data_IF_360490844978
#
_entry.id   IF_360490844978
#
_cell.length_a   1.000
_cell.length_b   1.000
_cell.length_c   1.000
_cell.angle_alpha   90.00
_cell.angle_beta   90.00
_cell.angle_gamma   90.00
#
_symmetry.space_group_name_H-M   'P 1'
#
loop_
_entity.id
_entity.type
_entity.pdbx_description
1 polymer ?
#
# COMPACT_ATOMS: atom_id res chain seq x y z
N UNK A 1 -13.94 -8.69 76.93
CA UNK A 1 -13.55 -9.16 75.13
C UNK A 1 -12.03 -8.71 74.97
N UNK A 2 -11.27 -9.38 74.87
CA UNK A 2 -9.91 -8.86 74.96
C UNK A 2 -9.37 -9.00 73.16
N UNK A 3 -8.89 -7.73 72.35
CA UNK A 3 -8.71 -8.30 71.43
C UNK A 3 -7.61 -8.39 71.14
N UNK A 4 -7.18 -9.05 69.90
CA UNK A 4 -5.91 -10.16 70.00
C UNK A 4 -5.02 -9.05 68.45
N UNK A 5 -3.68 -8.86 69.13
CA UNK A 5 -2.81 -7.92 68.32
C UNK A 5 -2.21 -8.46 66.99
N UNK A 6 -3.15 -9.31 66.79
CA UNK A 6 -1.96 -10.18 65.01
C UNK A 6 -2.47 -9.19 63.91
N UNK A 7 -3.13 -8.50 63.83
CA UNK A 7 -3.60 -7.72 62.47
C UNK A 7 -2.99 -6.49 62.27
N UNK A 8 -1.18 -6.18 62.59
CA UNK A 8 -0.31 -4.82 62.53
C UNK A 8 0.99 -5.16 61.65
N UNK A 9 0.47 -5.96 60.51
CA UNK A 9 1.35 -6.19 59.57
C UNK A 9 0.71 -5.86 58.54
N UNK A 10 0.00 -5.46 57.58
CA UNK A 10 -0.39 -4.84 56.46
C UNK A 10 -0.27 -3.24 56.58
N UNK A 11 0.40 -2.62 57.41
CA UNK A 11 0.16 -0.98 57.11
C UNK A 11 1.73 -0.16 56.72
N UNK A 12 2.36 -0.83 56.05
CA UNK A 12 3.27 -0.32 55.53
C UNK A 12 4.19 -0.60 54.21
N UNK A 13 3.41 -0.58 53.37
CA UNK A 13 3.71 -0.60 51.83
C UNK A 13 2.38 0.54 51.09
N UNK A 14 2.17 1.03 51.34
CA UNK A 14 1.45 3.07 51.02
C UNK A 14 1.76 3.99 51.29
N UNK A 15 3.24 4.53 51.58
CA UNK A 15 4.29 5.75 51.10
C UNK A 15 5.27 5.55 50.37
N UNK A 16 4.87 6.01 48.82
CA UNK A 16 5.77 6.41 47.60
C UNK A 16 5.19 6.57 46.67
N UNK A 17 4.00 7.23 46.16
CA UNK A 17 4.09 7.77 44.94
C UNK A 17 2.65 8.97 45.20
N UNK A 18 2.90 10.16 45.72
CA UNK A 18 2.35 11.11 45.62
C UNK A 18 2.79 11.73 43.99
N UNK A 19 1.68 12.12 42.91
CA UNK A 19 2.57 12.69 41.64
C UNK A 19 2.85 14.43 42.47
N UNK A 20 4.00 14.84 42.26
CA UNK A 20 4.16 16.30 42.15
C UNK A 20 3.36 16.85 40.93
N UNK A 21 2.47 17.58 41.06
CA UNK A 21 1.93 18.03 39.99
C UNK A 21 2.45 19.12 39.64
N UNK A 22 2.66 19.67 38.03
CA UNK A 22 3.49 20.42 37.61
C UNK A 22 3.05 21.80 38.15
N UNK A 23 3.43 22.48 39.02
CA UNK A 23 3.23 24.25 39.04
C UNK A 23 3.66 24.56 37.68
N UNK A 24 2.21 25.01 36.71
CA UNK A 24 2.16 26.00 35.61
C UNK A 24 2.94 27.65 36.03
N UNK A 25 3.69 27.97 35.97
CA UNK A 25 4.04 29.08 36.31
C UNK A 25 3.22 30.24 34.53
N UNK A 26 2.41 30.48 35.15
CA UNK A 26 2.18 31.46 34.07
C UNK A 26 2.83 33.62 33.66
N UNK A 27 3.34 32.56 32.40
CA UNK A 27 4.02 34.06 32.32
C UNK A 27 3.40 34.86 31.67
N UNK A 28 2.56 35.53 32.38
CA UNK A 28 1.98 37.00 31.47
C UNK A 28 2.23 38.55 32.51
N UNK A 29 2.19 39.35 31.87
CA UNK A 29 2.51 41.16 32.27
C UNK A 29 1.68 40.99 33.67
N UNK A 30 2.63 41.58 34.97
CA UNK A 30 1.79 41.20 36.01
C UNK A 30 0.66 42.36 35.89
N UNK A 31 -0.81 41.41 36.43
CA UNK A 31 -2.10 41.92 36.49
C UNK A 31 -2.00 43.15 37.66
N UNK A 32 -1.39 44.37 37.19
CA UNK A 32 -1.37 45.73 38.24
C UNK A 32 -2.26 46.65 37.82
N UNK A 33 -2.80 47.61 38.19
CA UNK A 33 -3.49 48.85 37.75
C UNK A 33 -2.70 49.88 38.67
N UNK A 34 -1.86 51.02 37.76
CA UNK A 34 -1.81 52.26 38.86
C UNK A 34 -3.05 52.71 38.85
N UNK A 35 -3.53 53.19 40.01
CA UNK A 35 -4.73 54.87 40.30
C UNK A 35 -3.53 55.90 41.29
N UNK A 36 -4.15 57.43 40.53
CA UNK A 36 -3.59 58.22 41.13
C UNK A 36 -4.42 59.28 41.32
N UNK A 37 -4.03 59.97 42.64
CA UNK A 37 -5.13 61.13 42.58
C UNK A 37 -4.77 61.84 43.44
N UNK A 38 -5.68 62.89 44.09
CA UNK A 38 -5.45 64.03 44.76
C UNK A 38 -6.37 64.06 46.29
N UNK A 39 -6.07 63.84 47.04
CA UNK A 39 -6.55 64.11 48.44
C UNK A 39 -6.81 65.54 48.97
N UNK A 40 -7.68 65.84 49.62
CA UNK A 40 -7.83 67.51 50.54
C UNK A 40 -8.83 66.48 51.56
N UNK A 41 -7.95 67.89 52.39
CA UNK A 41 -8.89 67.58 53.68
C UNK A 41 -8.98 68.45 54.59
N UNK A 42 -10.60 68.48 54.34
CA UNK A 42 -11.06 70.25 54.93
C UNK A 42 -10.38 71.49 53.89
N UNK A 43 -10.27 71.09 53.07
CA UNK A 43 -10.04 72.50 52.24
C UNK A 43 -8.60 72.34 51.96
N UNK A 44 -7.46 71.62 52.51
CA UNK A 44 -5.94 71.29 52.52
C UNK A 44 -5.97 70.33 52.14
N UNK A 45 -4.36 70.64 51.29
CA UNK A 45 -3.80 69.03 50.61
C UNK A 45 -3.44 68.19 51.70
N UNK A 46 -3.95 67.20 51.85
CA UNK A 46 -3.66 65.90 52.50
C UNK A 46 -1.74 65.40 52.87
N UNK A 47 -1.49 65.04 53.84
CA UNK A 47 0.29 64.98 53.90
C UNK A 47 -0.03 64.04 55.27
N UNK A 48 1.83 63.00 54.88
CA UNK A 48 1.45 62.14 55.23
C UNK A 48 1.03 60.45 54.90
N UNK A 49 1.33 59.50 55.45
CA UNK A 49 1.26 58.27 55.59
C UNK A 49 -0.52 58.16 55.84
N UNK A 50 -1.39 57.46 54.99
CA UNK A 50 -2.84 57.74 55.56
C UNK A 50 -2.69 55.74 55.07
N UNK A 51 -4.27 55.40 55.20
CA UNK A 51 -4.68 53.76 54.75
C UNK A 51 -5.82 53.85 53.98
N UNK A 52 -5.40 53.61 52.11
CA UNK A 52 -6.42 53.27 51.96
C UNK A 52 -6.68 52.08 51.63
N UNK A 53 -7.89 51.84 50.94
CA UNK A 53 -9.09 50.42 50.64
C UNK A 53 -9.42 50.75 49.10
N UNK A 54 -9.02 50.22 48.17
CA UNK A 54 -9.91 50.45 46.78
C UNK A 54 -10.81 49.78 46.73
N UNK A 55 -12.12 49.39 46.02
CA UNK A 55 -13.39 49.21 45.61
C UNK A 55 -13.40 48.77 44.51
N UNK A 56 -14.11 47.90 43.86
CA UNK A 56 -14.59 48.33 42.26
C UNK A 56 -16.03 47.70 42.11
N UNK A 57 -17.05 48.89 41.72
CA UNK A 57 -18.23 48.60 41.57
C UNK A 57 -18.80 48.36 40.58
N UNK A 58 -19.73 47.13 39.88
CA UNK A 58 -20.55 47.69 38.43
C UNK A 58 -21.25 48.56 38.29
N UNK A 59 -21.78 49.66 39.35
CA UNK A 59 -22.48 50.74 39.76
C UNK A 59 -21.88 52.06 39.95
N UNK A 60 -22.28 53.22 39.53
CA UNK A 60 -22.05 54.46 40.69
C UNK A 60 -22.23 54.47 41.62
N UNK A 61 -23.55 53.68 42.36
CA UNK A 61 -24.09 53.99 43.58
C UNK A 61 -24.69 52.28 43.61
N UNK A 62 -24.59 51.64 44.97
CA UNK A 62 -25.32 50.62 45.37
C UNK A 62 -24.49 49.06 44.28
N UNK A 63 -25.02 48.92 43.62
CA UNK A 63 -24.20 47.69 42.83
C UNK A 63 -23.46 46.46 43.77
N UNK A 64 -22.63 45.54 43.09
CA UNK A 64 -22.01 44.31 43.45
C UNK A 64 -20.35 44.88 43.88
N UNK A 65 -19.65 44.69 44.48
CA UNK A 65 -18.59 44.57 45.07
C UNK A 65 -17.83 43.52 43.80
N UNK A 66 -17.14 43.64 43.13
CA UNK A 66 -16.40 43.36 41.95
C UNK A 66 -14.88 42.99 42.59
N UNK A 67 -13.99 43.52 43.41
CA UNK A 67 -12.89 43.62 44.04
C UNK A 67 -12.84 44.29 44.86
N UNK A 68 -12.21 44.29 45.64
CA UNK A 68 -11.64 45.19 46.74
C UNK A 68 -9.89 44.51 47.13
N UNK A 69 -9.16 45.77 47.19
CA UNK A 69 -7.64 45.61 47.23
C UNK A 69 -7.83 45.28 49.09
N UNK A 70 -6.22 44.80 49.03
CA UNK A 70 -5.73 44.91 51.00
C UNK A 70 -5.70 46.22 51.00
N UNK A 71 -5.75 46.38 52.63
CA UNK A 71 -5.23 47.68 52.88
C UNK A 71 -3.78 48.13 52.60
N UNK A 72 -3.48 49.71 52.01
CA UNK A 72 -2.52 49.98 51.76
C UNK A 72 -2.15 50.89 52.49
N UNK A 73 -1.10 51.52 52.79
CA UNK A 73 -0.51 52.73 53.30
C UNK A 73 0.50 53.44 52.72
N UNK A 74 0.13 54.64 52.18
CA UNK A 74 0.38 55.18 51.12
C UNK A 74 0.71 56.55 51.92
N UNK A 75 2.02 57.20 51.45
CA UNK A 75 2.34 58.31 51.70
C UNK A 75 2.43 59.42 50.67
N UNK A 76 1.44 60.77 51.14
CA UNK A 76 0.63 61.48 50.61
C UNK A 76 1.87 62.91 50.49
N UNK A 77 2.25 63.59 49.34
CA UNK A 77 2.73 64.87 49.49
C UNK A 77 2.00 65.86 48.42
N UNK A 78 1.61 66.92 48.80
CA UNK A 78 1.11 68.02 48.30
C UNK A 78 -0.69 67.48 47.91
N UNK A 79 -1.00 66.57 48.95
CA UNK A 79 -2.27 65.50 48.64
C UNK A 79 -2.36 65.00 47.39
N UNK A 80 -0.96 64.50 46.65
CA UNK A 80 -1.04 63.51 45.43
C UNK A 80 -0.80 61.80 46.16
N UNK A 81 -1.57 61.32 45.55
CA UNK A 81 -0.87 59.99 45.91
C UNK A 81 -0.67 58.75 44.83
N UNK A 82 -0.21 57.91 44.65
CA UNK A 82 -0.14 56.75 44.02
C UNK A 82 -0.43 55.25 44.10
N UNK A 83 -1.19 54.37 44.02
CA UNK A 83 -1.36 53.39 44.59
C UNK A 83 -1.17 52.29 43.13
N UNK A 84 -0.86 50.85 43.91
CA UNK A 84 -0.47 49.79 43.17
C UNK A 84 -1.95 48.72 42.90
N UNK A 85 -2.76 48.59 42.35
CA UNK A 85 -4.11 47.80 42.69
C UNK A 85 -3.39 46.38 41.77
N UNK A 86 -3.25 45.54 42.86
CA UNK A 86 -2.50 44.04 42.57
C UNK A 86 -3.26 42.81 43.00
N UNK A 87 -3.42 42.91 44.29
CA UNK A 87 -4.28 41.42 45.54
C UNK A 87 -5.60 42.36 45.97
N UNK A 88 -6.27 41.55 45.24
CA UNK A 88 -7.81 42.04 46.12
C UNK A 88 -8.65 40.39 46.31
N UNK A 89 -9.84 40.59 46.99
CA UNK A 89 -11.03 39.58 47.19
C UNK A 89 -12.02 40.23 46.86
N UNK A 90 -13.41 39.30 47.02
CA UNK A 90 -13.60 37.89 47.06
C UNK A 90 -12.84 37.23 45.87
N UNK A 91 -12.79 38.09 44.54
CA UNK A 91 -12.15 38.03 43.46
C UNK A 91 -10.43 38.16 43.22
N UNK A 92 -9.75 37.42 42.83
CA UNK A 92 -8.50 37.83 42.37
C UNK A 92 -8.38 39.34 41.30
N UNK A 93 -7.10 39.62 40.98
CA UNK A 93 -7.46 41.04 39.79
C UNK A 93 -7.49 40.01 38.78
N UNK A 94 -8.29 40.29 38.01
CA UNK A 94 -8.40 39.61 36.48
C UNK A 94 -8.65 40.79 35.68
N UNK A 95 -8.59 40.36 34.06
CA UNK A 95 -9.17 40.74 33.15
C UNK A 95 -10.38 41.37 33.14
N UNK A 96 -11.19 40.22 33.75
CA UNK A 96 -13.16 40.21 33.96
C UNK A 96 -13.36 41.13 34.88
N UNK A 97 -12.62 41.67 35.68
CA UNK A 97 -12.98 42.43 36.73
C UNK A 97 -12.92 44.16 35.74
N UNK A 98 -12.36 43.93 34.72
CA UNK A 98 -12.50 45.29 33.82
C UNK A 98 -13.94 45.51 32.90
N UNK A 99 -14.59 44.70 33.00
CA UNK A 99 -15.57 44.16 31.41
C UNK A 99 -16.53 45.27 31.73
N UNK A 100 -17.28 45.88 30.75
CA UNK A 100 -18.27 47.25 31.22
C UNK A 100 -17.57 48.09 32.25
N UNK A 101 -18.65 48.65 32.34
CA UNK A 101 -18.54 49.97 33.02
C UNK A 101 -18.24 49.96 35.01
N UNK A 102 -17.56 50.62 35.24
CA UNK A 102 -16.45 50.35 36.53
C UNK A 102 -16.14 51.25 37.26
N UNK A 103 -16.86 50.98 38.51
CA UNK A 103 -16.70 52.61 39.54
C UNK A 103 -15.29 51.97 40.73
N UNK A 104 -14.81 53.67 41.48
CA UNK A 104 -13.56 52.46 41.94
C UNK A 104 -14.39 53.46 43.27
N UNK A 105 -14.57 53.24 44.61
CA UNK A 105 -14.97 53.64 45.80
C UNK A 105 -13.75 53.42 46.50
N UNK A 106 -12.99 54.31 47.05
CA UNK A 106 -12.32 54.54 48.38
C UNK A 106 -12.12 54.61 49.83
N UNK A 107 -11.65 54.12 50.53
CA UNK A 107 -11.96 54.68 52.12
C UNK A 107 -10.24 54.99 52.43
N UNK A 108 -10.39 55.91 53.61
CA UNK A 108 -9.17 56.67 53.25
C UNK A 108 -9.63 56.66 55.24
N UNK A 109 -8.40 56.08 56.01
CA UNK A 109 -8.57 56.00 57.34
C UNK A 109 -9.83 55.61 57.57
N UNK A 110 -10.73 54.43 57.21
CA UNK A 110 -11.70 54.12 57.46
C UNK A 110 -13.23 54.83 57.03
N UNK A 111 -12.64 56.52 56.57
CA UNK A 111 -13.90 56.79 55.92
C UNK A 111 -13.98 57.11 54.75
N UNK A 112 -15.27 56.40 54.13
CA UNK A 112 -16.01 55.83 52.51
C UNK A 112 -16.20 57.70 51.88
N UNK A 113 -15.51 57.62 50.98
CA UNK A 113 -15.32 59.08 49.80
C UNK A 113 -16.44 58.78 49.04
N UNK A 114 -17.05 59.61 48.60
CA UNK A 114 -18.12 59.89 47.97
C UNK A 114 -18.00 60.95 46.83
N UNK A 115 -18.63 60.86 45.47
CA UNK A 115 -19.06 59.86 45.17
C UNK A 115 -17.73 58.63 44.11
N UNK A 116 -18.47 57.65 43.89
CA UNK A 116 -17.32 56.69 43.39
C UNK A 116 -16.79 56.94 41.90
N UNK A 117 -15.88 56.89 41.37
CA UNK A 117 -14.95 57.58 40.13
C UNK A 117 -15.43 56.36 39.24
N UNK A 118 -15.88 56.73 38.09
CA UNK A 118 -16.00 56.12 36.51
C UNK A 118 -14.57 55.71 36.01
N UNK A 119 -14.15 54.32 35.97
CA UNK A 119 -13.12 54.12 35.22
C UNK A 119 -12.90 54.20 33.83
N UNK A 120 -11.92 55.36 33.28
CA UNK A 120 -12.07 55.86 31.86
C UNK A 120 -10.99 54.23 31.02
N UNK A 121 -11.26 54.46 29.98
CA UNK A 121 -10.17 53.86 28.79
C UNK A 121 -9.06 54.66 28.29
N UNK A 122 -7.99 54.15 28.36
CA UNK A 122 -7.26 55.27 27.46
C UNK A 122 -7.41 54.96 26.00
N UNK A 123 -7.04 56.14 25.28
CA UNK A 123 -7.64 56.16 23.61
C UNK A 123 -7.13 55.47 23.21
N UNK A 124 -5.67 54.75 23.44
CA UNK A 124 -5.12 53.43 22.75
C UNK A 124 -5.31 52.23 23.34
N UNK A 125 -5.74 51.77 24.41
CA UNK A 125 -6.28 50.49 24.64
C UNK A 125 -7.94 50.45 24.52
N UNK A 126 -8.52 51.23 23.88
CA UNK A 126 -9.53 51.05 23.08
C UNK A 126 -9.82 50.23 21.88
N UNK A 127 -8.40 50.20 21.38
CA UNK A 127 -8.14 49.35 20.25
C UNK A 127 -7.73 48.11 20.59
N UNK A 128 -7.13 48.16 21.78
CA UNK A 128 -6.45 46.81 22.65
C UNK A 128 -7.59 46.21 23.29
N UNK A 129 -9.35 46.09 22.97
CA UNK A 129 -10.37 45.70 23.46
C UNK A 129 -10.34 44.23 23.54
N UNK A 130 -10.08 43.65 22.26
CA UNK A 130 -10.07 42.57 21.62
C UNK A 130 -9.21 41.07 22.20
N UNK A 131 -8.51 40.93 23.43
CA UNK A 131 -7.58 40.09 23.75
C UNK A 131 -7.01 40.13 24.83
N UNK A 132 -7.68 39.39 26.12
CA UNK A 132 -7.41 38.63 27.16
C UNK A 132 -6.79 37.36 26.73
N UNK A 133 -6.40 36.85 27.81
CA UNK A 133 -5.41 34.69 27.01
C UNK A 133 -6.49 34.30 27.71
N UNK A 134 -7.73 34.42 28.27
CA UNK A 134 -9.26 33.77 28.17
C UNK A 134 -9.92 34.18 27.11
N UNK A 135 -9.98 35.42 26.89
CA UNK A 135 -10.54 35.66 25.59
C UNK A 135 -10.86 34.12 24.34
N UNK A 136 -11.17 33.86 24.00
CA UNK A 136 -11.89 32.36 22.98
C UNK A 136 -11.82 34.05 22.25
N UNK A 137 -11.43 33.97 20.93
CA UNK A 137 -11.33 35.05 19.63
C UNK A 137 -12.39 34.49 19.21
N UNK A 138 -14.01 35.26 18.86
CA UNK A 138 -14.46 34.81 18.33
C UNK A 138 -14.33 34.94 16.63
N UNK A 139 -14.86 33.80 15.91
CA UNK A 139 -14.37 33.67 15.05
C UNK A 139 -14.33 35.08 13.60
N UNK A 140 -15.78 35.81 13.93
CA UNK A 140 -15.80 37.20 13.26
C UNK A 140 -14.56 38.23 13.64
N UNK A 141 -13.39 38.15 14.52
CA UNK A 141 -12.39 38.81 14.68
C UNK A 141 -11.46 38.31 13.74
N UNK A 142 -11.46 36.95 13.20
CA UNK A 142 -10.47 36.32 12.42
C UNK A 142 -10.69 36.85 10.49
N UNK A 143 -9.88 38.18 10.13
CA UNK A 143 -10.52 38.24 9.13
C UNK A 143 -10.25 36.98 8.06
N UNK A 144 -11.20 37.26 6.84
CA UNK A 144 -11.17 36.12 5.74
C UNK A 144 -9.65 35.74 5.51
N UNK A 145 -8.79 34.90 5.48
CA UNK A 145 -7.66 34.09 4.75
C UNK A 145 -6.53 35.00 5.34
N UNK A 146 -6.41 35.73 6.98
CA UNK A 146 -5.19 35.96 7.80
C UNK A 146 -4.98 34.52 8.19
N UNK A 147 -5.50 33.67 8.27
CA UNK A 147 -5.01 32.30 8.82
C UNK A 147 -4.64 31.28 7.55
N UNK A 148 -3.18 31.43 7.35
CA UNK A 148 -2.75 30.74 6.02
C UNK A 148 -1.81 29.39 6.40
N UNK A 149 -1.52 28.66 5.84
CA UNK A 149 -0.77 27.47 6.11
C UNK A 149 0.47 27.54 6.75
N UNK A 150 1.19 28.80 7.11
CA UNK A 150 1.97 29.17 7.77
C UNK A 150 1.70 29.13 9.52
N UNK A 151 0.21 28.96 9.26
CA UNK A 151 -0.19 29.98 10.62
C UNK A 151 -0.65 28.13 11.41
N UNK A 152 -1.26 27.15 10.39
CA UNK A 152 -1.81 26.25 11.38
C UNK A 152 -1.12 25.07 10.94
N UNK A 153 -0.13 24.85 12.02
CA UNK A 153 0.96 23.69 12.35
C UNK A 153 -0.41 22.64 13.12
N UNK A 154 -1.18 21.77 12.25
CA UNK A 154 -2.20 20.81 12.70
C UNK A 154 -1.21 19.64 12.88
N UNK A 155 -1.12 19.00 14.80
CA UNK A 155 -0.58 17.40 15.04
C UNK A 155 -1.18 16.52 14.41
N UNK A 156 -1.11 15.32 14.08
CA UNK A 156 -1.61 14.49 13.80
C UNK A 156 -2.71 13.80 14.48
N UNK A 157 -2.73 14.46 16.00
CA UNK A 157 -3.67 13.65 16.68
C UNK A 157 -4.43 14.95 17.01
N UNK A 158 -5.07 16.24 16.10
CA UNK A 158 -5.42 17.17 16.39
C UNK A 158 -6.73 16.88 15.19
N UNK A 159 -6.74 15.84 13.87
CA UNK A 159 -7.63 15.89 13.26
C UNK A 159 -8.10 14.50 13.48
N UNK A 160 -9.07 14.59 14.42
CA UNK A 160 -9.99 13.15 14.74
C UNK A 160 -10.96 13.17 14.25
N UNK A 161 -11.27 14.26 12.69
CA UNK A 161 -12.83 13.32 11.96
C UNK A 161 -12.12 14.59 11.26
N UNK A 162 -11.75 14.89 9.41
CA UNK A 162 -11.40 15.62 8.40
C UNK A 162 -13.16 15.44 7.83
N UNK A 163 -13.70 16.93 8.18
CA UNK A 163 -14.75 16.81 7.11
C UNK A 163 -14.06 18.40 5.96
N UNK A 164 -13.07 17.71 4.83
CA UNK A 164 -12.95 18.60 4.41
C UNK A 164 -13.61 18.57 3.39
N UNK A 165 -14.76 19.31 2.78
CA UNK A 165 -15.76 19.59 1.88
C UNK A 165 -15.02 19.86 0.49
N UNK A 166 -14.01 19.70 0.35
CA UNK A 166 -13.01 19.93 -0.86
C UNK A 166 -11.83 19.48 -1.40
N UNK A 167 -11.72 19.41 -2.82
CA UNK A 167 -10.64 18.32 -3.33
C UNK A 167 -9.02 18.99 -2.66
N UNK A 168 -8.97 19.67 -1.82
CA UNK A 168 -7.48 20.37 -1.16
C UNK A 168 -7.07 20.23 -0.49
N UNK A 169 -7.05 18.67 -0.16
CA UNK A 169 -5.93 18.17 0.86
C UNK A 169 -5.21 17.32 0.26
N UNK A 170 -4.10 17.50 0.01
CA UNK A 170 -2.88 16.89 -1.38
C UNK A 170 -1.93 16.01 -0.02
N UNK A 171 -2.07 14.78 0.00
CA UNK A 171 -1.59 13.76 1.12
C UNK A 171 -0.03 13.64 0.44
N UNK A 172 1.03 14.34 0.96
CA UNK A 172 2.02 14.20 -0.30
C UNK A 172 3.10 13.26 -0.07
N UNK A 173 2.76 12.52 1.21
CA UNK A 173 3.81 11.57 1.94
C UNK A 173 3.28 11.02 2.99
N UNK A 174 2.61 9.31 2.29
CA UNK A 174 2.67 7.74 2.86
C UNK A 174 1.62 7.71 3.62
N UNK A 175 0.68 8.49 3.68
CA UNK A 175 -0.71 8.27 4.86
C UNK A 175 -2.18 7.27 4.31
N UNK A 176 -1.26 6.01 3.52
CA UNK A 176 -2.80 5.03 3.21
C UNK A 176 -2.60 4.35 4.03
N UNK A 177 -2.98 4.99 5.10
CA UNK A 177 -3.63 3.92 6.33
C UNK A 177 -5.02 3.15 5.85
N UNK A 178 -5.06 1.93 6.13
CA UNK A 178 -6.17 0.53 5.57
C UNK A 178 -5.37 0.45 4.04
N UNK A 179 -5.37 -0.73 4.06
CA UNK A 179 -5.47 -1.95 2.56
C UNK A 179 -6.40 -1.23 1.62
N UNK A 180 -6.47 -2.01 1.04
CA UNK A 180 -7.64 -2.72 -0.07
C UNK A 180 -8.83 -3.00 0.94
N UNK A 181 -10.04 -2.59 0.03
CA UNK A 181 -11.53 -2.74 0.89
C UNK A 181 -11.81 -2.64 2.17
N UNK A 182 -12.30 -1.09 1.98
CA UNK A 182 -13.07 -1.02 3.39
C UNK A 182 -13.43 0.22 2.59
N UNK A 183 -15.18 0.45 2.82
CA UNK A 183 -15.93 1.59 2.56
C UNK A 183 -15.45 3.03 2.57
N UNK A 184 -15.55 3.57 1.68
CA UNK A 184 -14.89 5.39 1.28
C UNK A 184 -13.57 5.22 0.79
N UNK A 185 -12.93 4.18 0.15
CA UNK A 185 -11.49 4.00 -0.52
C UNK A 185 -11.49 3.79 -2.73
N UNK A 186 -10.83 4.36 -2.92
CA UNK A 186 -11.06 4.85 -4.04
C UNK A 186 -10.79 3.61 -5.37
N UNK A 187 -10.30 1.98 -4.46
CA UNK A 187 -9.99 0.74 -5.26
C UNK A 187 -10.88 0.01 -4.38
N UNK A 188 -11.89 -0.73 -4.60
CA UNK A 188 -12.20 -1.83 -4.22
C UNK A 188 -11.77 -2.97 -4.85
N UNK A 189 -11.25 -3.83 -4.16
CA UNK A 189 -10.83 -5.55 -4.51
C UNK A 189 -12.47 -6.18 -4.36
N UNK A 190 -12.73 -7.11 -4.60
CA UNK A 190 -13.25 -8.55 -4.71
C UNK A 190 -12.80 -8.97 -3.57
N UNK A 191 -13.84 -10.28 -2.95
CA UNK A 191 -13.80 -11.31 -2.15
C UNK A 191 -12.41 -11.60 -1.59
N UNK A 192 -11.63 -11.69 -2.71
CA UNK A 192 -10.28 -12.59 -3.29
C UNK A 192 -9.31 -11.86 -3.46
N UNK A 193 -9.72 -10.41 -3.15
CA UNK A 193 -8.27 -9.89 -2.96
C UNK A 193 -7.94 -8.84 -4.28
N UNK A 194 -8.66 -9.25 -5.28
CA UNK A 194 -8.60 -8.46 -6.64
C UNK A 194 -9.43 -7.38 -7.06
N UNK A 195 -8.89 -6.59 -7.54
CA UNK A 195 -10.09 -5.63 -8.77
C UNK A 195 -11.07 -5.85 -9.13
N UNK A 196 -11.93 -5.62 -8.64
CA UNK A 196 -13.67 -5.94 -9.05
C UNK A 196 -13.80 -5.95 -10.24
N UNK A 197 -14.55 -6.83 -11.14
CA UNK A 197 -14.99 -7.37 -12.42
C UNK A 197 -15.72 -5.94 -13.27
N UNK A 198 -15.62 -4.88 -12.49
CA UNK A 198 -15.63 -3.71 -13.56
C UNK A 198 -14.66 -2.56 -14.20
N UNK A 199 -13.35 -2.79 -13.88
CA UNK A 199 -12.31 -2.54 -13.64
C UNK A 199 -11.37 -3.14 -14.52
N UNK A 200 -11.62 -3.48 -15.94
CA UNK A 200 -10.72 -4.34 -16.78
C UNK A 200 -9.29 -3.38 -16.29
N UNK A 201 -8.34 -4.16 -16.30
CA UNK A 201 -7.06 -3.76 -16.03
C UNK A 201 -7.01 -4.11 -18.01
N UNK A 202 -6.85 -2.62 -18.63
CA UNK A 202 -6.53 -3.32 -19.89
C UNK A 202 -4.83 -3.35 -19.84
N UNK A 203 -4.76 -4.80 -19.62
CA UNK A 203 -3.20 -5.37 -20.16
C UNK A 203 -3.57 -5.43 -21.46
N UNK A 204 -2.67 -3.91 -22.08
CA UNK A 204 -2.28 -4.26 -23.26
C UNK A 204 -1.44 -5.38 -23.67
N UNK A 205 -2.06 -5.79 -25.19
CA UNK A 205 -0.82 -6.97 -25.43
C UNK A 205 0.28 -6.66 -25.33
N UNK A 206 1.26 -5.47 -25.10
CA UNK A 206 2.31 -4.97 -24.63
C UNK A 206 2.62 -5.10 -23.29
N UNK A 207 2.12 -5.51 -22.48
CA UNK A 207 2.44 -5.48 -21.28
C UNK A 207 2.47 -6.96 -20.35
N UNK A 208 2.64 -8.07 -21.18
CA UNK A 208 2.96 -9.07 -20.53
C UNK A 208 4.44 -9.77 -21.07
N UNK A 209 5.46 -9.05 -21.00
CA UNK A 209 6.54 -9.62 -21.42
C UNK A 209 7.49 -10.36 -20.69
N UNK A 210 6.63 -11.50 -19.89
CA UNK A 210 6.95 -12.63 -18.72
C UNK A 210 6.52 -13.01 -17.94
N UNK A 211 6.23 -14.26 -17.58
CA UNK A 211 5.14 -14.70 -16.13
C UNK A 211 4.90 -16.50 -16.46
N UNK A 212 5.53 -17.16 -15.84
CA UNK A 212 5.06 -18.29 -16.12
C UNK A 212 4.01 -19.03 -14.97
N UNK A 213 3.25 -19.35 -15.06
CA UNK A 213 1.82 -19.89 -14.51
C UNK A 213 2.23 -21.47 -14.19
N UNK A 214 2.45 -21.80 -12.68
CA UNK A 214 2.70 -23.09 -12.14
C UNK A 214 1.87 -24.27 -12.29
N UNK A 215 1.31 -24.12 -13.00
CA UNK A 215 -0.56 -25.06 -12.78
C UNK A 215 -0.96 -25.49 -14.04
N UNK A 216 -0.28 -24.81 -15.57
CA UNK A 216 -1.21 -24.94 -16.58
C UNK A 216 -2.20 -24.69 -17.23
N UNK A 217 -2.65 -23.75 -16.39
CA UNK A 217 -3.84 -23.10 -16.56
C UNK A 217 -3.74 -21.87 -17.61
N UNK A 218 -2.75 -21.70 -18.20
CA UNK A 218 -2.79 -20.46 -19.30
C UNK A 218 -3.29 -20.98 -20.49
N UNK A 219 -4.81 -20.45 -20.26
CA UNK A 219 -5.05 -20.74 -22.07
C UNK A 219 -4.91 -19.67 -22.68
N UNK A 220 -4.30 -19.48 -23.83
CA UNK A 220 -4.22 -18.48 -25.24
C UNK A 220 -5.06 -18.54 -25.88
N UNK A 221 -6.63 -18.27 -25.14
CA UNK A 221 -7.37 -18.25 -26.00
C UNK A 221 -7.73 -17.35 -27.48
N UNK A 222 -6.69 -16.14 -27.62
CA UNK A 222 -6.81 -15.54 -28.91
C UNK A 222 -5.39 -14.75 -28.91
N UNK A 223 -4.74 -15.20 -30.25
CA UNK A 223 -3.68 -14.06 -31.02
C UNK A 223 -2.59 -13.78 -30.37
N UNK A 224 -2.01 -14.90 -29.40
CA UNK A 224 -0.76 -14.00 -28.80
C UNK A 224 0.33 -15.09 -29.18
N UNK A 225 0.26 -15.71 -30.41
CA UNK A 225 0.91 -16.52 -31.17
C UNK A 225 0.82 -15.20 -32.47
N UNK A 226 1.43 -15.05 -33.57
CA UNK A 226 1.62 -14.26 -34.73
C UNK A 226 1.47 -15.48 -35.38
N UNK A 227 0.46 -15.41 -36.42
CA UNK A 227 0.01 -16.68 -36.95
C UNK A 227 -0.61 -18.27 -35.85
N UNK A 228 -1.50 -17.70 -35.44
CA UNK A 228 -2.15 -18.56 -34.04
C UNK A 228 -3.29 -19.65 -35.31
N UNK A 229 -3.68 -21.17 -34.70
CA UNK A 229 -4.46 -21.54 -35.02
C UNK A 229 -5.46 -21.32 -35.77
N UNK A 230 -5.72 -21.68 -37.03
CA UNK A 230 -6.43 -21.02 -38.15
C UNK A 230 -6.82 -19.89 -38.75
N UNK A 231 -6.01 -18.82 -39.32
CA UNK A 231 -5.69 -17.89 -40.23
C UNK A 231 -5.11 -18.60 -41.20
N UNK A 232 -4.45 -17.54 -42.21
CA UNK A 232 -4.68 -17.99 -43.48
C UNK A 232 -3.05 -18.76 -43.94
N UNK A 233 -1.94 -17.84 -43.30
CA UNK A 233 -0.70 -17.67 -42.57
C UNK A 233 -0.11 -18.77 -41.89
N UNK A 234 -0.34 -20.34 -41.79
CA UNK A 234 0.13 -21.23 -41.32
C UNK A 234 1.29 -22.01 -40.66
N UNK A 235 2.09 -22.70 -39.70
CA UNK A 235 2.64 -23.61 -38.96
C UNK A 235 2.32 -25.18 -39.08
N UNK A 236 0.71 -25.29 -38.21
CA UNK A 236 0.20 -26.18 -38.12
C UNK A 236 -1.45 -25.96 -38.24
N UNK A 237 -2.41 -26.87 -39.25
CA UNK A 237 -3.99 -26.35 -39.18
C UNK A 237 -4.66 -27.79 -38.56
N UNK A 238 -5.07 -28.08 -36.98
CA UNK A 238 -6.03 -28.84 -36.75
C UNK A 238 -7.73 -28.67 -37.46
N UNK A 239 -8.55 -29.92 -37.77
CA UNK A 239 -9.77 -29.71 -38.35
C UNK A 239 -10.49 -30.17 -37.07
N UNK A 240 -11.92 -29.55 -37.00
CA UNK A 240 -12.66 -29.62 -35.75
C UNK A 240 -12.90 -31.34 -35.13
N UNK A 241 -12.34 -31.84 -35.32
CA UNK A 241 -11.90 -33.48 -35.06
C UNK A 241 -10.37 -33.38 -34.14
N UNK A 242 -9.47 -32.35 -34.56
CA UNK A 242 -8.36 -32.40 -33.83
C UNK A 242 -7.52 -33.31 -34.99
N UNK A 243 -8.07 -33.12 -36.03
CA UNK A 243 -6.64 -34.28 -37.45
C UNK A 243 -5.98 -32.98 -38.01
N UNK A 244 -4.90 -33.31 -38.27
CA UNK A 244 -3.79 -32.21 -39.18
C UNK A 244 -3.46 -32.72 -40.40
N UNK A 245 -4.53 -31.81 -41.58
CA UNK A 245 -4.17 -31.64 -42.88
C UNK A 245 -3.21 -31.10 -43.15
N UNK A 246 -2.54 -31.50 -44.09
CA UNK A 246 -1.28 -30.95 -45.37
C UNK A 246 -2.29 -30.65 -46.45
N UNK A 247 -1.99 -29.31 -46.65
CA UNK A 247 -2.78 -29.41 -48.74
C UNK A 247 -3.89 -30.32 -49.20
N UNK A 248 -4.60 -30.90 -48.13
CA UNK A 248 -5.99 -31.21 -47.94
C UNK A 248 -6.87 -31.27 -47.06
N UNK A 249 -7.91 -31.46 -46.99
CA UNK A 249 -8.99 -31.70 -45.32
C UNK A 249 -8.46 -33.29 -45.39
N UNK A 250 -8.03 -33.43 -44.03
CA UNK A 250 -7.72 -34.60 -43.13
C UNK A 250 -8.70 -35.91 -42.72
N UNK A 251 -8.55 -37.08 -43.49
CA UNK A 251 -9.30 -37.95 -42.99
C UNK A 251 -8.91 -38.69 -42.04
N UNK A 252 -7.55 -38.85 -41.37
CA UNK A 252 -6.64 -39.91 -40.61
C UNK A 252 -6.06 -38.35 -39.85
N UNK A 253 -5.72 -39.14 -38.39
CA UNK A 253 -4.90 -37.81 -37.44
C UNK A 253 -3.87 -36.96 -37.56
N UNK A 254 -3.53 -37.24 -39.10
CA UNK A 254 -2.56 -36.98 -39.97
C UNK A 254 -2.58 -37.09 -41.57
N UNK A 255 -3.26 -36.36 -42.47
CA UNK A 255 -3.51 -36.73 -44.31
C UNK A 255 -2.19 -35.46 -44.85
N UNK A 256 -1.89 -36.13 -45.61
CA UNK A 256 -0.59 -34.99 -46.37
C UNK A 256 -1.61 -35.46 -48.05
N UNK A 257 -1.70 -34.31 -48.55
CA UNK A 257 -2.35 -34.18 -49.65
C UNK A 257 -1.58 -34.28 -50.70
N UNK A 258 -0.03 -33.89 -50.68
CA UNK A 258 1.12 -34.16 -51.22
C UNK A 258 2.31 -35.20 -51.40
N UNK A 259 3.04 -35.40 -52.03
CA UNK A 259 4.36 -36.61 -51.58
C UNK A 259 4.89 -35.78 -49.97
N UNK A 260 5.65 -37.21 -49.66
CA UNK A 260 6.28 -36.62 -48.20
C UNK A 260 7.71 -37.59 -48.81
N UNK A 261 8.64 -36.35 -48.35
CA UNK A 261 10.37 -36.10 -48.56
C UNK A 261 10.79 -37.02 -47.53
N UNK A 262 11.05 -38.31 -47.53
CA UNK A 262 11.97 -39.33 -46.56
C UNK A 262 13.15 -38.98 -46.77
N UNK A 263 13.92 -38.70 -45.22
CA UNK A 263 15.87 -39.25 -45.46
C UNK A 263 16.06 -40.92 -46.39
N UNK A 264 16.89 -40.26 -47.87
CA UNK A 264 17.28 -41.84 -48.39
C UNK A 264 18.82 -42.18 -48.31
N UNK A 265 19.27 -42.85 -47.54
CA UNK A 265 21.04 -43.33 -47.59
C UNK A 265 21.22 -44.53 -47.99
N UNK A 266 22.58 -44.12 -48.87
CA UNK A 266 23.46 -45.09 -49.13
C UNK A 266 24.69 -45.37 -48.06
N UNK A 267 24.47 -47.01 -48.10
CA UNK A 267 25.27 -47.62 -47.40
C UNK A 267 26.65 -48.93 -47.93
N UNK A 268 28.02 -48.54 -48.11
CA UNK A 268 28.81 -49.58 -48.58
C UNK A 268 29.36 -50.59 -47.35
N UNK A 269 28.76 -50.56 -46.33
CA UNK A 269 29.27 -51.33 -44.93
C UNK A 269 28.17 -51.71 -44.06
N UNK A 270 28.59 -52.52 -43.53
CA UNK A 270 27.53 -52.91 -42.18
C UNK A 270 27.68 -51.42 -41.69
N UNK A 271 25.58 -51.07 -40.55
CA UNK A 271 25.25 -50.14 -40.69
C UNK A 271 24.04 -50.10 -39.29
N UNK A 272 24.20 -49.33 -38.75
CA UNK A 272 22.98 -49.57 -37.91
C UNK A 272 21.91 -48.22 -37.93
N UNK A 273 20.97 -48.55 -38.14
CA UNK A 273 19.58 -47.51 -38.51
C UNK A 273 19.30 -47.16 -37.79
N UNK A 274 18.96 -45.60 -37.92
CA UNK A 274 18.72 -44.48 -36.66
C UNK A 274 17.71 -43.87 -37.22
N UNK A 275 17.31 -42.82 -36.03
CA UNK A 275 15.50 -42.29 -36.12
C UNK A 275 15.75 -41.18 -36.86
N UNK A 276 16.80 -41.04 -37.95
CA UNK A 276 17.06 -39.70 -38.65
C UNK A 276 16.87 -40.62 -40.31
N UNK A 277 17.00 -42.30 -40.18
CA UNK A 277 17.03 -42.47 -41.81
C UNK A 277 15.46 -42.99 -41.97
N UNK A 278 14.78 -43.39 -43.02
CA UNK A 278 13.81 -43.82 -43.67
C UNK A 278 13.84 -45.13 -44.69
N UNK A 279 14.66 -44.62 -45.63
CA UNK A 279 15.10 -45.74 -46.63
C UNK A 279 16.83 -46.20 -46.63
N UNK A 280 17.43 -47.32 -46.78
CA UNK A 280 18.29 -47.10 -46.83
C UNK A 280 18.93 -47.97 -47.80
N UNK A 281 19.70 -47.60 -49.11
CA UNK A 281 20.47 -48.47 -49.92
C UNK A 281 21.58 -49.29 -49.53
N UNK A 282 21.72 -50.12 -49.96
CA UNK A 282 22.67 -51.20 -49.38
C UNK A 282 23.12 -51.70 -50.64
N UNK A 283 24.37 -51.41 -50.53
CA UNK A 283 25.52 -51.44 -51.87
C UNK A 283 26.27 -52.55 -51.60
N UNK A 284 26.01 -53.74 -51.31
CA UNK A 284 26.71 -55.20 -50.89
C UNK A 284 27.72 -55.36 -52.23
N UNK A 285 28.40 -54.44 -53.00
CA UNK A 285 29.72 -55.18 -53.87
C UNK A 285 30.66 -55.69 -53.52
N UNK A 286 30.95 -55.25 -52.07
CA UNK A 286 32.63 -55.75 -51.58
C UNK A 286 32.81 -56.47 -51.03
N UNK A 287 31.50 -56.35 -49.81
CA UNK A 287 31.11 -57.55 -48.57
C UNK A 287 30.07 -57.53 -48.41
N UNK A 288 29.64 -58.66 -47.71
CA UNK A 288 28.13 -58.39 -47.22
C UNK A 288 27.93 -57.22 -46.35
N UNK A 289 26.72 -57.24 -46.15
CA UNK A 289 26.27 -55.91 -45.24
C UNK A 289 24.96 -56.33 -44.39
N UNK A 290 25.18 -55.65 -42.81
CA UNK A 290 24.48 -56.66 -41.69
C UNK A 290 23.90 -55.07 -41.49
N UNK A 291 22.58 -54.88 -41.24
CA UNK A 291 21.87 -53.88 -41.18
C UNK A 291 21.15 -53.83 -39.56
N UNK A 292 21.76 -53.41 -38.68
CA UNK A 292 21.55 -53.47 -37.59
C UNK A 292 19.78 -52.64 -37.78
N UNK A 293 18.50 -52.92 -37.39
CA UNK A 293 17.43 -52.31 -36.69
C UNK A 293 17.40 -51.54 -35.42
N UNK A 294 17.16 -50.60 -35.06
CA UNK A 294 16.51 -49.79 -33.73
C UNK A 294 16.01 -50.95 -33.11
N UNK A 295 15.57 -50.66 -31.40
CA UNK A 295 14.99 -51.64 -30.83
C UNK A 295 13.75 -51.03 -31.23
N UNK A 296 13.00 -52.29 -30.91
CA UNK A 296 11.73 -52.16 -31.48
C UNK A 296 10.38 -51.33 -30.85
N UNK A 297 11.24 -51.85 -29.15
CA UNK A 297 10.02 -51.18 -27.94
C UNK A 297 10.14 -49.63 -28.62
N UNK A 298 11.34 -48.90 -28.42
CA UNK A 298 11.81 -47.61 -29.03
C UNK A 298 11.22 -46.63 -30.31
N UNK A 299 11.12 -47.85 -31.17
CA UNK A 299 10.63 -47.83 -32.35
C UNK A 299 9.23 -47.51 -32.86
N UNK A 300 8.53 -48.33 -31.85
CA UNK A 300 6.58 -48.37 -32.28
C UNK A 300 6.36 -47.94 -33.76
N UNK A 301 5.55 -48.36 -34.48
CA UNK A 301 5.29 -47.53 -35.04
C UNK A 301 5.78 -47.39 -36.39
N UNK A 302 7.52 -47.56 -36.11
CA UNK A 302 8.36 -46.74 -37.24
C UNK A 302 8.84 -48.02 -38.14
N UNK A 303 8.65 -47.27 -40.04
CA UNK A 303 8.78 -48.17 -41.05
C UNK A 303 10.01 -47.65 -41.21
N UNK A 304 10.70 -48.71 -41.92
CA UNK A 304 11.96 -48.57 -42.69
C UNK A 304 12.38 -49.50 -43.72
N UNK A 305 12.37 -48.36 -44.79
CA UNK A 305 12.60 -49.57 -46.41
C UNK A 305 14.13 -49.80 -46.04
N UNK A 306 14.37 -51.20 -46.49
CA UNK A 306 15.97 -51.56 -46.80
C UNK A 306 15.88 -52.27 -48.47
N UNK A 307 16.76 -51.53 -49.18
CA UNK A 307 17.03 -52.28 -50.49
C UNK A 307 18.41 -52.47 -50.85
N UNK A 308 18.35 -53.68 -51.53
CA UNK A 308 20.16 -54.20 -51.96
C UNK A 308 19.52 -53.30 -53.34
N UNK A 309 21.04 -52.70 -54.04
CA UNK A 309 21.16 -51.76 -55.31
C UNK A 309 22.20 -52.45 -56.16
N UNK A 310 23.38 -53.58 -55.57
CA UNK A 310 24.19 -53.63 -56.25
C UNK A 310 23.98 -55.18 -56.92
N UNK A 311 24.46 -55.44 -58.13
CA UNK A 311 24.32 -56.89 -58.71
C UNK A 311 24.95 -58.02 -58.29
N UNK A 312 26.04 -57.91 -56.81
CA UNK A 312 27.49 -58.63 -56.60
C UNK A 312 26.18 -60.12 -56.09
N UNK A 313 26.98 -60.96 -55.46
CA UNK A 313 26.08 -62.29 -55.10
C UNK A 313 26.00 -62.08 -53.03
N UNK A 314 26.42 -60.77 -52.55
CA UNK A 314 26.63 -60.43 -51.43
C UNK A 314 25.50 -60.27 -50.97
N UNK A 315 25.14 -60.88 -49.59
CA UNK A 315 23.97 -60.15 -49.01
C UNK A 315 23.75 -59.14 -48.30
N UNK A 316 22.47 -58.86 -48.40
CA UNK A 316 22.10 -57.51 -47.31
C UNK A 316 21.27 -58.20 -46.28
N UNK A 317 21.12 -58.11 -45.15
CA UNK A 317 20.49 -58.48 -44.27
C UNK A 317 20.35 -57.90 -42.85
N UNK A 318 18.86 -57.32 -42.89
CA UNK A 318 17.81 -56.92 -41.53
C UNK A 318 18.24 -57.52 -40.71
N UNK A 319 18.35 -57.24 -39.62
CA UNK A 319 18.96 -58.35 -38.24
C UNK A 319 18.12 -57.03 -37.08
N UNK A 320 17.49 -57.66 -36.12
CA UNK A 320 16.95 -57.35 -35.17
C UNK A 320 18.15 -56.81 -34.15
N UNK A 321 17.26 -56.34 -33.09
CA UNK A 321 18.15 -56.06 -32.06
C UNK A 321 18.23 -57.68 -30.67
N UNK A 322 18.99 -58.33 -30.26
CA UNK A 322 18.50 -59.81 -29.21
C UNK A 322 17.95 -58.77 -28.20
N UNK A 323 16.81 -59.48 -27.61
CA UNK A 323 16.21 -60.72 -28.25
C UNK A 323 14.93 -60.56 -29.04
N UNK A 324 15.03 -59.34 -29.97
CA UNK A 324 13.60 -58.92 -30.72
C UNK A 324 13.95 -59.84 -31.81
N UNK A 325 12.74 -59.60 -32.70
CA UNK A 325 12.88 -61.11 -34.05
C UNK A 325 12.08 -59.81 -35.31
N UNK A 326 12.02 -60.17 -36.17
CA UNK A 326 11.66 -60.35 -37.44
C UNK A 326 10.58 -60.99 -37.89
N UNK A 327 9.31 -60.89 -37.62
CA UNK A 327 8.61 -62.32 -37.97
C UNK A 327 9.04 -63.53 -36.91
N UNK A 328 9.40 -63.44 -36.34
CA UNK A 328 10.12 -64.52 -35.72
C UNK A 328 11.32 -64.97 -35.50
N UNK A 329 12.34 -64.05 -36.65
CA UNK A 329 13.57 -64.87 -37.01
C UNK A 329 14.23 -63.51 -36.34
N UNK A 330 15.71 -63.98 -36.36
CA UNK A 330 16.61 -63.23 -35.93
C UNK A 330 17.19 -61.94 -36.82
N UNK A 331 16.74 -62.10 -38.29
CA UNK A 331 17.15 -61.65 -39.22
C UNK A 331 16.12 -61.36 -40.72
N UNK A 332 16.08 -60.69 -41.64
CA UNK A 332 15.84 -61.00 -42.84
C UNK A 332 17.10 -60.71 -43.67
N UNK A 333 17.39 -61.49 -44.71
CA UNK A 333 18.37 -61.46 -45.77
C UNK A 333 17.66 -61.40 -47.13
N UNK A 334 18.13 -60.49 -48.42
CA UNK A 334 18.29 -60.69 -49.18
C UNK A 334 19.86 -60.89 -50.07
N UNK A 335 19.59 -61.27 -51.78
CA UNK A 335 20.89 -61.25 -52.36
C UNK A 335 20.73 -61.19 -53.89
N UNK A 336 19.40 -60.70 -54.60
CA UNK A 336 19.44 -60.37 -55.74
C UNK A 336 19.09 -58.90 -55.48
N UNK A 337 19.73 -58.54 -56.48
CA UNK A 337 19.78 -56.66 -56.96
C UNK A 337 18.03 -56.33 -56.85
N UNK A 338 17.65 -55.17 -56.62
CA UNK A 338 16.50 -54.56 -56.39
C UNK A 338 15.53 -55.19 -55.36
N UNK A 339 16.00 -55.92 -54.56
CA UNK A 339 15.08 -56.93 -53.48
C UNK A 339 15.23 -55.74 -52.26
N UNK A 340 13.53 -55.50 -52.42
CA UNK A 340 13.49 -54.64 -50.96
C UNK A 340 12.54 -55.03 -49.64
N UNK A 341 12.69 -54.61 -48.63
CA UNK A 341 11.98 -55.76 -47.39
C UNK A 341 11.66 -53.72 -47.42
N UNK A 342 10.28 -53.81 -46.19
CA UNK A 342 9.98 -52.75 -45.60
C UNK A 342 9.58 -53.55 -44.37
N UNK A 343 9.56 -52.82 -43.68
CA UNK A 343 9.68 -53.48 -42.10
C UNK A 343 9.21 -52.67 -41.42
N UNK A 344 8.19 -52.74 -40.31
CA UNK A 344 7.25 -51.70 -39.09
C UNK A 344 7.76 -52.70 -37.80
N UNK A 345 7.80 -51.50 -36.78
CA UNK A 345 8.05 -52.21 -35.40
C UNK A 345 6.94 -51.88 -34.87
N UNK A 346 6.32 -52.93 -34.49
CA UNK A 346 4.92 -53.62 -33.44
C UNK A 346 4.84 -52.74 -31.94
N UNK A 347 6.41 -52.46 -32.13
CA UNK A 347 6.50 -51.82 -30.41
C UNK A 347 6.92 -52.90 -29.24
N UNK A 348 7.49 -54.33 -30.13
CA UNK A 348 7.97 -55.26 -29.43
C UNK A 348 8.87 -56.03 -30.51
N UNK A 349 8.43 -56.38 -31.66
CA UNK A 349 9.59 -56.76 -32.99
C UNK A 349 9.03 -56.08 -33.91
N UNK A 350 9.46 -56.76 -34.83
CA UNK A 350 9.94 -55.77 -36.37
C UNK A 350 9.07 -57.00 -36.91
N UNK A 351 8.17 -56.63 -38.17
CA UNK A 351 7.32 -57.23 -38.82
C UNK A 351 7.76 -56.89 -40.58
N UNK A 352 7.24 -57.79 -41.13
CA UNK A 352 7.78 -57.82 -42.63
C UNK A 352 6.09 -57.09 -42.75
N UNK A 353 5.85 -55.67 -43.59
CA UNK A 353 5.03 -55.35 -44.27
C UNK A 353 4.99 -55.81 -45.67
N UNK A 354 6.19 -55.42 -46.22
CA UNK A 354 6.13 -55.98 -47.89
C UNK A 354 7.02 -56.68 -47.94
N UNK A 355 7.71 -57.30 -48.75
CA UNK A 355 8.80 -58.15 -49.49
C UNK A 355 8.56 -57.93 -50.99
N UNK A 356 9.55 -57.37 -51.63
CA UNK A 356 9.49 -57.76 -53.04
C UNK A 356 10.56 -58.64 -53.53
N UNK A 357 10.86 -59.56 -54.00
CA UNK A 357 12.28 -60.46 -54.44
C UNK A 357 11.33 -59.99 -56.14
N UNK A 358 12.84 -59.59 -56.97
CA UNK A 358 12.95 -59.45 -58.37
C UNK A 358 13.17 -61.05 -59.05
#
# INVERSE_FOLDING_TARGET
MKINMSFLRVFLLAAAVYPLAPLTAGAGAPLKINFQGRLAESGLAAEGSKTFVFKIYDTSSGGNLVWTSASQALTLTQGVFSAALSAGTPAALSTAVFSGARYVEMTVDGVTLAPRQEMMSAPYALVAQALAPDAVMPSATIAAGSVNDSHVSLTTAAINSGKFGDDRVYISTGAFYGGFNAAGKLVQLDESGRLGEGIIPVLTTAAITSGKFGDDRVYISTGAFFGGFNAADKLVKLDASGRLGVGVAPTSALTVGGPISLPIKTVTANYTITENDSTILADASTNIIELTLPDAVAAKGRVYTVKKIDDSVNGVSAIAVDPQLIDGAVDISFYLQWNTAVLQSDGSNWIVISILGF
#
